data_IF_931752978539
#
_entry.id   IF_931752978539
#
_cell.length_a   1.000
_cell.length_b   1.000
_cell.length_c   1.000
_cell.angle_alpha   90.00
_cell.angle_beta   90.00
_cell.angle_gamma   90.00
#
_symmetry.space_group_name_H-M   'P 1'
#
loop_
_entity.id
_entity.type
_entity.pdbx_description
1 polymer ?
#
# COMPACT_ATOMS: atom_id res chain seq x y z
N UNK A 1 -1.46 19.71 -4.37
CA UNK A 1 -1.66 19.96 -3.29
C UNK A 1 -0.45 18.72 -2.74
N UNK A 2 0.25 18.75 -2.29
CA UNK A 2 1.47 17.62 -1.00
C UNK A 2 0.62 17.46 -0.13
N UNK A 3 0.27 16.30 -0.11
CA UNK A 3 -0.70 15.71 1.35
C UNK A 3 0.61 15.14 2.37
N UNK A 4 1.29 15.67 3.10
CA UNK A 4 1.63 15.08 4.53
C UNK A 4 0.69 13.93 5.12
N UNK A 5 0.45 13.35 4.68
CA UNK A 5 0.13 12.31 5.54
C UNK A 5 0.62 12.11 6.80
N UNK A 6 0.59 12.46 7.86
CA UNK A 6 0.26 12.32 9.48
C UNK A 6 -0.40 11.27 9.67
N UNK A 7 -0.32 10.41 10.47
CA UNK A 7 -0.64 8.46 10.55
C UNK A 7 -1.86 8.75 11.13
N UNK A 8 -2.48 9.80 11.52
CA UNK A 8 -4.18 9.18 12.31
C UNK A 8 -5.12 9.52 11.90
N UNK A 9 -5.20 9.77 10.49
CA UNK A 9 -6.73 9.39 10.34
C UNK A 9 -7.66 7.74 9.52
N UNK A 10 -8.02 7.89 10.64
CA UNK A 10 -9.23 6.41 10.83
C UNK A 10 -9.95 6.93 9.29
N UNK A 11 -9.26 6.30 8.26
CA UNK A 11 -10.25 6.26 7.03
C UNK A 11 -10.35 4.87 7.12
N UNK A 12 -12.11 4.50 6.94
CA UNK A 12 -12.69 3.69 6.46
C UNK A 12 -12.61 3.44 4.77
N UNK A 13 -13.02 1.79 5.04
CA UNK A 13 -13.07 1.52 3.69
C UNK A 13 -13.89 2.49 2.31
N UNK A 14 -15.53 3.01 3.19
CA UNK A 14 -16.29 3.86 2.78
C UNK A 14 -15.50 5.27 2.04
N UNK A 15 -14.62 5.52 3.17
CA UNK A 15 -13.76 7.03 2.65
C UNK A 15 -12.71 6.73 1.81
N UNK A 16 -12.41 6.06 1.81
CA UNK A 16 -11.57 5.34 0.68
C UNK A 16 -12.18 5.63 -0.75
N UNK A 17 -13.55 4.54 -0.83
CA UNK A 17 -14.43 4.78 -2.57
C UNK A 17 -14.84 6.28 -2.53
N UNK A 18 -15.16 6.98 -1.82
CA UNK A 18 -15.57 8.42 -2.24
C UNK A 18 -14.05 9.17 -2.11
N UNK A 19 -12.96 8.76 -1.86
CA UNK A 19 -11.71 9.80 -2.18
C UNK A 19 -11.41 9.40 -3.43
N UNK A 20 -11.54 7.72 -3.90
CA UNK A 20 -10.98 7.38 -5.49
C UNK A 20 -12.01 7.60 -6.21
N UNK A 21 -13.43 7.80 -6.09
CA UNK A 21 -14.30 8.75 -7.32
C UNK A 21 -14.01 9.92 -7.17
N UNK A 22 -13.08 10.25 -6.69
CA UNK A 22 -13.02 12.11 -6.48
C UNK A 22 -11.95 12.20 -7.58
N UNK A 23 -12.02 12.70 -8.80
CA UNK A 23 -11.64 12.80 -10.20
C UNK A 23 -9.83 14.10 -9.71
N UNK A 24 -9.41 13.52 -8.80
CA UNK A 24 -8.53 14.91 -8.01
C UNK A 24 -7.46 14.08 -8.25
N UNK A 25 -6.46 14.44 -9.59
CA UNK A 25 -5.29 13.56 -9.55
C UNK A 25 -4.34 14.11 -8.94
N UNK A 26 -4.46 15.36 -8.12
CA UNK A 26 -3.46 15.65 -6.71
C UNK A 26 -3.16 15.42 -6.03
N UNK A 27 -3.66 13.97 -5.10
CA UNK A 27 -3.81 13.35 -4.08
C UNK A 27 -3.01 12.46 -4.38
N UNK A 28 -1.19 12.87 -4.35
CA UNK A 28 -0.42 12.04 -4.54
C UNK A 28 0.46 11.46 -3.10
N UNK A 29 0.73 10.75 -2.55
CA UNK A 29 1.93 10.28 -1.90
C UNK A 29 3.18 10.50 -2.48
N UNK A 30 4.12 11.48 -2.71
CA UNK A 30 5.64 11.71 -3.25
C UNK A 30 6.41 11.04 -1.73
N UNK A 31 6.42 9.80 -1.29
CA UNK A 31 7.36 8.82 -0.99
C UNK A 31 8.70 9.79 -1.26
N UNK A 32 9.50 10.02 0.18
CA UNK A 32 10.99 10.26 -0.02
C UNK A 32 12.12 9.31 -0.75
N UNK A 33 11.28 7.79 -0.21
CA UNK A 33 12.29 6.77 -0.94
C UNK A 33 11.30 5.70 -0.79
N UNK A 34 12.11 4.28 -1.47
CA UNK A 34 11.14 3.09 -1.64
C UNK A 34 10.57 2.63 -0.46
N UNK A 35 11.82 2.84 0.38
CA UNK A 35 11.52 2.35 1.88
C UNK A 35 10.71 2.50 2.31
N UNK A 36 10.42 3.92 2.56
CA UNK A 36 8.95 4.89 3.16
C UNK A 36 8.07 4.43 2.80
N UNK A 37 8.12 4.51 1.02
CA UNK A 37 6.65 3.68 0.45
C UNK A 37 6.31 2.52 0.82
N UNK A 38 7.28 1.68 0.55
CA UNK A 38 6.91 0.46 1.11
C UNK A 38 6.29 0.00 2.58
N UNK A 39 6.85 0.53 3.62
CA UNK A 39 6.30 0.83 4.93
C UNK A 39 5.11 0.99 5.31
N UNK A 40 4.64 1.90 4.48
CA UNK A 40 3.41 3.16 4.24
C UNK A 40 2.37 1.92 3.81
N UNK A 41 3.03 0.99 2.47
CA UNK A 41 1.93 0.03 2.35
C UNK A 41 1.78 -0.94 2.76
N UNK A 42 2.71 -1.29 3.82
CA UNK A 42 2.63 -2.08 4.91
C UNK A 42 1.06 -1.69 5.96
N UNK A 43 1.70 -0.17 6.79
CA UNK A 43 1.07 0.07 7.54
C UNK A 43 -0.90 -0.07 7.21
N UNK A 44 -0.81 0.55 5.73
CA UNK A 44 -2.39 0.12 4.90
C UNK A 44 -3.12 -1.42 4.94
N UNK A 45 -2.21 -2.27 4.29
CA UNK A 45 -2.14 -3.59 4.65
C UNK A 45 -2.63 -3.78 5.99
N UNK A 46 -1.75 -3.67 7.01
CA UNK A 46 -1.95 -4.16 8.36
C UNK A 46 -3.38 -3.55 8.92
N UNK A 47 -3.61 -1.84 8.76
CA UNK A 47 -5.01 -1.15 9.13
C UNK A 47 -5.79 -1.75 8.49
N UNK A 48 -6.36 -2.36 7.27
CA UNK A 48 -7.23 -2.85 6.93
C UNK A 48 -7.49 -4.13 6.76
N UNK A 49 -6.29 -4.68 8.04
CA UNK A 49 -6.73 -6.58 7.81
C UNK A 49 -6.43 -7.02 6.58
N UNK A 50 -5.78 -6.59 5.72
CA UNK A 50 -6.07 -6.65 4.24
C UNK A 50 -6.37 -8.47 3.85
N UNK A 51 -5.36 -9.09 4.35
CA UNK A 51 -5.66 -10.75 4.18
C UNK A 51 -6.97 -10.82 4.51
N UNK A 52 -7.48 -10.54 5.52
CA UNK A 52 -8.72 -11.10 6.22
C UNK A 52 -9.83 -10.64 5.56
N UNK A 53 -9.99 -9.73 4.38
CA UNK A 53 -10.88 -8.90 4.10
C UNK A 53 -11.00 -9.48 2.97
N UNK A 54 -12.45 -9.42 2.77
CA UNK A 54 -13.33 -9.81 1.31
C UNK A 54 -12.78 -9.57 0.18
N UNK A 55 -13.42 -10.14 -1.01
CA UNK A 55 -12.70 -9.93 -2.01
C UNK A 55 -12.72 -8.16 -2.81
N UNK A 56 -14.34 -7.98 -2.45
CA UNK A 56 -14.14 -6.46 -2.90
C UNK A 56 -13.37 -5.46 -2.25
N UNK A 57 -13.38 -5.11 -0.76
CA UNK A 57 -12.33 -4.76 -0.08
C UNK A 57 -10.69 -4.73 -0.48
N UNK A 58 -10.69 -6.06 -0.58
CA UNK A 58 -9.38 -6.01 -1.05
C UNK A 58 -9.07 -5.11 -2.42
N UNK A 59 -9.93 -5.44 -3.12
CA UNK A 59 -10.02 -4.57 -4.90
C UNK A 59 -10.08 -2.96 -4.52
N UNK A 60 -10.49 -2.10 -3.55
CA UNK A 60 -10.73 -1.05 -3.34
C UNK A 60 -9.53 -0.74 -2.53
N UNK A 61 -8.95 -1.19 -1.98
CA UNK A 61 -6.92 -1.06 -1.03
C UNK A 61 -6.25 -1.08 -1.82
N UNK A 62 -6.12 -2.21 -2.76
CA UNK A 62 -5.00 -2.11 -3.64
C UNK A 62 -5.27 -1.14 -4.70
N UNK A 63 -6.34 -0.45 -5.43
CA UNK A 63 -6.38 0.72 -5.96
C UNK A 63 -6.47 1.86 -5.37
N UNK A 64 -6.34 1.86 -4.06
CA UNK A 64 -6.36 3.50 -3.24
C UNK A 64 -4.25 3.19 -2.88
N UNK A 65 -4.39 1.53 -2.46
CA UNK A 65 -2.83 1.76 -2.28
C UNK A 65 -1.94 2.19 -3.89
N UNK A 66 -2.11 1.82 -5.00
CA UNK A 66 -1.72 2.11 -6.29
C UNK A 66 -1.89 3.65 -6.62
N UNK A 67 -2.82 4.18 -5.86
CA UNK A 67 -2.98 5.28 -6.77
C UNK A 67 -2.09 6.25 -5.63
N UNK A 68 -1.82 6.33 -4.34
CA UNK A 68 -1.49 7.19 -3.57
C UNK A 68 -0.07 6.82 -3.64
N UNK A 69 0.74 5.50 -3.35
CA UNK A 69 2.42 5.13 -3.75
C UNK A 69 2.77 5.17 -5.01
N UNK A 70 1.38 5.80 -6.46
CA UNK A 70 1.75 6.14 -7.67
C UNK A 70 2.43 4.76 -8.10
N UNK A 71 2.26 3.94 -8.18
CA UNK A 71 2.08 2.45 -8.63
C UNK A 71 1.50 2.15 -9.36
N UNK A 72 1.30 1.29 -10.59
CA UNK A 72 1.09 0.41 -11.17
C UNK A 72 0.17 -0.59 -10.46
N UNK A 73 -1.70 -1.08 -10.36
CA UNK A 73 -1.79 -1.94 -9.90
C UNK A 73 -1.24 -3.67 -10.03
N UNK A 74 -0.43 -3.38 -11.01
CA UNK A 74 0.48 -4.52 -10.66
C UNK A 74 1.93 -4.71 -9.73
N UNK A 75 2.64 -3.63 -10.30
CA UNK A 75 3.66 -3.29 -8.80
C UNK A 75 3.26 -3.92 -7.44
N UNK A 76 1.58 -3.00 -7.08
CA UNK A 76 1.02 -3.02 -5.89
C UNK A 76 0.93 -4.80 -5.80
N UNK A 77 0.48 -5.39 -6.75
CA UNK A 77 -0.01 -6.37 -6.40
C UNK A 77 1.41 -7.43 -5.75
N UNK A 78 2.42 -7.24 -6.85
CA UNK A 78 3.96 -7.94 -6.55
C UNK A 78 4.32 -7.73 -4.83
N UNK A 79 4.08 -6.56 -4.77
CA UNK A 79 4.57 -6.07 -3.38
C UNK A 79 3.58 -7.11 -2.11
N UNK A 80 2.25 -6.77 -2.18
CA UNK A 80 1.09 -7.72 -1.53
C UNK A 80 1.93 -8.87 -1.22
N UNK A 81 2.03 -9.81 -2.44
CA UNK A 81 2.28 -10.90 -2.46
C UNK A 81 3.55 -11.42 -1.75
N UNK A 82 4.71 -10.60 -1.50
CA UNK A 82 5.79 -10.69 -1.22
C UNK A 82 5.43 -10.74 0.50
N UNK A 83 4.22 -9.36 0.52
CA UNK A 83 4.44 -9.13 1.97
C UNK A 83 3.49 -10.92 2.62
N UNK A 84 2.60 -10.95 2.11
CA UNK A 84 2.19 -12.32 1.68
C UNK A 84 2.83 -13.72 2.21
N UNK A 85 3.79 -13.75 1.41
CA UNK A 85 5.25 -14.90 1.43
C UNK A 85 6.15 -14.63 2.62
N UNK A 86 6.88 -13.16 3.05
CA UNK A 86 7.70 -13.26 4.00
C UNK A 86 7.06 -12.40 4.71
N UNK A 87 6.13 -11.98 4.92
CA UNK A 87 5.44 -10.97 6.04
C UNK A 87 6.32 -9.49 5.84
N UNK A 88 6.87 -9.56 5.43
CA UNK A 88 7.32 -7.81 4.72
C UNK A 88 7.72 -7.65 3.33
N UNK A 89 7.22 -6.16 3.11
CA UNK A 89 7.36 -5.60 1.71
C UNK A 89 9.09 -5.10 1.40
N UNK A 90 9.75 -5.81 2.20
CA UNK A 90 11.03 -5.51 1.99
C UNK A 90 11.73 -5.32 0.75
N UNK A 91 12.67 -3.79 0.82
CA UNK A 91 13.68 -3.90 -0.24
C UNK A 91 15.06 -4.72 0.35
N UNK A 92 15.47 -5.14 1.63
CA UNK A 92 16.51 -5.51 2.22
C UNK A 92 16.48 -7.04 2.41
N UNK A 93 15.37 -7.87 2.92
CA UNK A 93 15.19 -8.89 2.83
C UNK A 93 15.49 -10.23 1.78
N UNK A 94 15.46 -9.73 0.52
CA UNK A 94 15.97 -10.72 -0.57
C UNK A 94 17.32 -11.15 -0.19
N UNK A 95 18.60 -9.77 0.21
CA UNK A 95 19.47 -10.64 0.53
C UNK A 95 19.65 -11.59 1.70
N UNK A 96 19.21 -11.88 2.69
CA UNK A 96 18.99 -12.86 3.54
C UNK A 96 18.36 -14.28 3.38
N UNK A 97 17.76 -14.11 2.09
CA UNK A 97 16.98 -15.38 1.94
C UNK A 97 17.55 -16.08 0.76
N UNK A 98 17.98 -15.38 -0.14
CA UNK A 98 19.12 -16.19 -1.05
C UNK A 98 20.28 -16.78 -1.52
N UNK A 99 21.03 -16.48 0.10
CA UNK A 99 22.24 -17.40 0.36
C UNK A 99 21.46 -18.69 1.42
N UNK A 100 21.68 -19.92 0.91
CA UNK A 100 21.31 -21.12 1.98
C UNK A 100 23.08 -21.35 2.11
N UNK A 101 24.03 -21.27 3.29
CA UNK A 101 25.12 -21.57 3.65
C UNK A 101 25.25 -23.10 3.08
#
# INVERSE_FOLDING_TARGET
MIIYMQDDFVVTINQIKEFLKLNNEGARFTAKDKVERNQWIENVLAKFRYFSCRKRDKSIIKNYTARMADLSKIQVKKLIARKRKFGKISPIFIFLSTNPI
#
